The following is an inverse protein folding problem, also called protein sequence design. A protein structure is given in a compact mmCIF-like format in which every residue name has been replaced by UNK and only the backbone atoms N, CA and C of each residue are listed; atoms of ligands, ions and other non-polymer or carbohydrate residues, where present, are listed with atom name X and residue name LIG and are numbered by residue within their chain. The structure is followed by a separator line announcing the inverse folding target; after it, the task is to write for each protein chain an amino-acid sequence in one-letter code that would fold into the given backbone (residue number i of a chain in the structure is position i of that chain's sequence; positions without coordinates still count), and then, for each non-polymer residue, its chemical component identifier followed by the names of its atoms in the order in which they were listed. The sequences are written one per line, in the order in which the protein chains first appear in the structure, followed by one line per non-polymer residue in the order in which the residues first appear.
data_IF_329066917534
#
_entry.id   IF_329066917534
#
_cell.length_a   1.000
_cell.length_b   1.000
_cell.length_c   1.000
_cell.angle_alpha   90.00
_cell.angle_beta   90.00
_cell.angle_gamma   90.00
#
_symmetry.space_group_name_H-M   'P 1'
#
loop_
_entity.id
_entity.type
_entity.pdbx_description
1 polymer ?
#
# COMPACT_ATOMS: atom_id res chain seq x y z
N UNK A 1 -15.43 6.19 -6.34
CA UNK A 1 -15.05 5.64 -5.76
C UNK A 1 -13.28 6.29 -5.07
N UNK A 2 -12.45 7.00 -6.20
CA UNK A 2 -11.02 7.37 -5.93
C UNK A 2 -11.40 8.73 -5.22
N UNK A 3 -12.54 9.40 -5.22
CA UNK A 3 -12.55 10.40 -4.04
C UNK A 3 -12.42 10.47 -2.41
N UNK A 4 -13.15 9.05 -2.73
CA UNK A 4 -13.85 8.79 -1.25
C UNK A 4 -12.18 8.19 -0.52
N UNK A 5 -11.61 7.46 -1.22
CA UNK A 5 -10.41 6.86 -0.96
C UNK A 5 -9.42 7.64 -0.50
N UNK A 6 -9.21 9.10 -1.20
CA UNK A 6 -7.96 10.44 -1.34
C UNK A 6 -8.74 10.95 -0.01
N UNK A 7 -10.59 10.85 0.15
CA UNK A 7 -10.91 11.90 1.39
C UNK A 7 -10.50 11.20 2.52
N UNK A 8 -10.39 9.66 2.84
CA UNK A 8 -9.79 8.54 3.57
C UNK A 8 -8.51 9.39 4.18
N UNK A 9 -7.64 8.96 3.62
CA UNK A 9 -6.28 8.88 3.36
C UNK A 9 -6.00 10.33 3.67
N UNK A 10 -6.63 11.43 3.79
CA UNK A 10 -6.46 12.90 3.98
C UNK A 10 -6.56 12.86 5.65
N UNK A 11 -8.37 12.45 5.69
CA UNK A 11 -8.14 12.52 7.26
C UNK A 11 -7.53 11.69 7.63
N UNK A 12 -6.77 10.44 7.30
CA UNK A 12 -5.76 10.24 8.59
C UNK A 12 -4.60 10.59 8.55
N UNK A 13 -4.20 11.50 7.54
CA UNK A 13 -2.87 12.54 7.74
C UNK A 13 -2.96 13.51 8.37
N UNK A 14 -4.24 14.25 8.23
CA UNK A 14 -4.55 15.42 9.28
C UNK A 14 -5.07 14.84 10.80
N UNK A 15 -5.28 13.98 10.86
CA UNK A 15 -6.02 13.62 12.51
C UNK A 15 -4.54 13.41 13.48
N UNK A 16 -3.65 12.34 12.27
CA UNK A 16 -2.42 11.78 12.88
C UNK A 16 -1.16 11.98 12.70
N UNK A 17 -1.01 12.95 11.90
CA UNK A 17 0.04 13.78 11.55
C UNK A 17 1.38 13.00 10.91
N UNK A 18 0.74 12.20 9.93
CA UNK A 18 1.58 11.08 9.67
C UNK A 18 1.09 9.90 8.35
N UNK A 19 1.63 10.06 7.25
CA UNK A 19 1.00 9.10 6.25
C UNK A 19 2.00 8.07 6.29
N UNK A 20 2.96 7.68 7.51
CA UNK A 20 3.55 6.62 7.73
C UNK A 20 2.74 5.04 7.90
N UNK A 21 2.83 4.17 6.97
CA UNK A 21 1.77 2.81 7.34
C UNK A 21 2.38 2.46 8.65
N UNK A 22 2.91 2.36 8.84
CA UNK A 22 3.36 1.69 10.69
C UNK A 22 2.85 2.59 11.96
N UNK A 23 2.92 3.70 11.74
CA UNK A 23 2.55 4.58 12.87
C UNK A 23 0.65 5.06 12.51
N UNK A 24 0.38 4.80 11.42
CA UNK A 24 -1.16 4.61 11.09
C UNK A 24 -1.79 3.19 11.78
N UNK A 25 -0.66 2.18 11.25
CA UNK A 25 -1.18 0.65 11.53
C UNK A 25 -1.45 1.02 13.59
N UNK A 26 -0.32 1.17 13.80
CA UNK A 26 -0.41 1.68 15.27
C UNK A 26 -1.51 2.14 16.10
N UNK A 27 -1.69 3.49 15.56
CA UNK A 27 -3.25 4.54 15.67
C UNK A 27 -4.74 4.15 15.70
N UNK A 28 -4.60 2.85 14.86
CA UNK A 28 -6.03 2.36 13.85
C UNK A 28 -5.52 1.07 14.86
N UNK A 29 -4.84 0.38 15.86
CA UNK A 29 -4.92 -0.72 16.60
C UNK A 29 -4.68 -1.87 15.98
N UNK A 30 -3.58 -2.11 14.43
CA UNK A 30 -3.76 -3.01 13.59
C UNK A 30 -2.14 -3.67 14.06
N UNK A 31 -2.14 -4.85 14.63
CA UNK A 31 -1.10 -5.77 14.97
C UNK A 31 -0.47 -5.98 13.38
N UNK A 32 0.91 -5.46 13.78
CA UNK A 32 1.44 -5.77 12.47
C UNK A 32 2.63 -6.96 12.80
N UNK A 33 2.66 -8.08 12.14
CA UNK A 33 4.00 -9.57 12.15
C UNK A 33 4.58 -9.04 11.07
N UNK A 34 5.71 -9.29 11.02
CA UNK A 34 6.90 -9.99 10.59
C UNK A 34 7.05 -11.44 10.39
N UNK A 35 7.31 -11.95 9.28
CA UNK A 35 8.02 -13.66 9.38
C UNK A 35 7.81 -14.06 8.00
N UNK A 36 8.55 -15.36 7.68
CA UNK A 36 8.62 -15.88 6.17
C UNK A 36 7.22 -16.26 5.80
N UNK A 37 7.00 -15.28 4.46
CA UNK A 37 5.64 -16.12 4.21
C UNK A 37 5.52 -16.80 3.33
N UNK A 38 6.74 -17.36 2.69
CA UNK A 38 7.23 -17.58 0.77
C UNK A 38 6.98 -16.84 0.09
N UNK A 39 6.08 -17.02 -0.49
CA UNK A 39 5.45 -16.65 -1.91
C UNK A 39 4.90 -15.22 -2.22
N UNK A 40 4.44 -15.10 -0.62
CA UNK A 40 3.06 -13.84 -0.65
C UNK A 40 4.03 -12.85 0.25
N UNK A 41 3.67 -11.93 -0.55
CA UNK A 41 4.51 -10.70 0.08
C UNK A 41 4.05 -10.02 1.24
N UNK A 42 2.50 -10.09 1.62
CA UNK A 42 2.02 -9.85 2.91
C UNK A 42 0.22 -10.74 2.85
N UNK A 43 -0.25 -10.50 3.95
CA UNK A 43 -1.59 -10.74 4.17
C UNK A 43 -2.34 -9.63 5.48
N UNK A 44 -3.30 -9.53 4.86
CA UNK A 44 -4.24 -8.71 5.57
C UNK A 44 -5.31 -10.04 6.06
N UNK A 45 -5.52 -9.99 7.64
CA UNK A 45 -6.27 -10.88 8.71
C UNK A 45 -6.94 -10.10 9.34
N UNK A 46 -8.52 -10.08 9.16
CA UNK A 46 -9.32 -10.08 10.60
C UNK A 46 -9.80 -11.54 11.74
N UNK A 47 -8.57 -11.49 12.52
CA UNK A 47 -9.10 -12.62 13.24
C UNK A 47 -8.80 -12.55 14.78
N UNK A 48 -10.54 -12.66 15.46
CA UNK A 48 -10.50 -12.73 16.73
C UNK A 48 -11.61 -10.97 17.11
N UNK A 49 -11.70 -10.53 15.76
CA UNK A 49 -11.75 -9.31 16.02
C UNK A 49 -10.67 -8.26 16.30
N UNK A 50 -9.58 -8.89 15.87
CA UNK A 50 -8.05 -7.62 15.67
C UNK A 50 -7.89 -7.74 14.37
N UNK A 51 -7.68 -6.60 13.80
CA UNK A 51 -6.95 -6.21 12.70
C UNK A 51 -5.32 -6.87 12.88
N UNK A 52 -5.36 -7.47 11.38
CA UNK A 52 -4.04 -8.19 11.69
C UNK A 52 -2.96 -8.28 10.30
N UNK A 53 -1.93 -7.61 10.07
CA UNK A 53 -1.21 -7.39 8.97
C UNK A 53 -0.02 -8.40 8.85
N UNK A 54 0.06 -9.26 8.37
CA UNK A 54 1.65 -10.23 7.99
C UNK A 54 2.19 -9.54 7.17
N UNK A 55 3.54 -9.61 7.06
CA UNK A 55 4.59 -8.76 5.98
C UNK A 55 5.73 -10.09 6.29
N UNK A 56 5.78 -10.55 4.60
CA UNK A 56 7.14 -11.68 5.05
C UNK A 56 8.30 -10.83 5.00
N UNK A 57 9.36 -11.28 5.70
CA UNK A 57 10.54 -10.86 6.74
C UNK A 57 11.85 -10.80 5.53
N UNK A 58 11.60 -11.25 4.46
CA UNK A 58 12.72 -10.91 3.64
C UNK A 58 12.26 -10.20 2.42
N UNK A 59 11.68 -9.67 2.67
CA UNK A 59 11.46 -8.22 1.73
C UNK A 59 12.49 -6.89 2.65
N UNK A 60 12.76 -6.04 1.53
CA UNK A 60 13.73 -4.95 1.80
C UNK A 60 12.66 -3.78 2.20
N UNK A 61 13.34 -2.86 3.10
CA UNK A 61 12.69 -2.35 3.94
C UNK A 61 11.42 -0.82 2.92
N UNK A 62 12.10 -0.75 1.80
CA UNK A 62 10.90 -0.05 1.02
C UNK A 62 9.88 -0.75 0.39
N UNK A 63 9.81 -2.02 0.42
CA UNK A 63 9.20 -3.30 0.10
C UNK A 63 7.91 -3.52 0.97
N UNK A 64 8.39 -3.93 2.01
CA UNK A 64 7.85 -3.57 3.39
C UNK A 64 7.01 -2.33 3.22
N UNK A 65 7.48 -1.33 3.32
CA UNK A 65 6.48 -0.25 3.19
C UNK A 65 5.58 0.28 2.66
N UNK A 66 5.55 -0.23 1.32
CA UNK A 66 4.85 -0.42 -0.28
C UNK A 66 3.69 -1.72 0.45
N UNK A 67 4.09 -3.24 0.72
CA UNK A 67 3.33 -4.09 1.20
C UNK A 67 2.55 -3.55 2.21
N UNK A 68 3.18 -3.28 3.40
CA UNK A 68 1.83 -2.44 4.58
C UNK A 68 1.08 -1.73 4.00
N UNK A 69 1.37 -0.34 3.84
CA UNK A 69 0.54 0.00 2.99
C UNK A 69 -0.52 -0.24 2.46
N UNK A 70 -0.43 -0.84 1.43
CA UNK A 70 -1.22 -2.27 0.42
C UNK A 70 -2.30 -2.77 1.86
N UNK A 71 -1.77 -3.27 2.47
CA UNK A 71 -2.58 -4.04 3.84
C UNK A 71 -3.51 -3.19 4.79
N UNK A 72 -2.53 -2.03 5.07
CA UNK A 72 -3.51 -1.20 5.88
C UNK A 72 -4.33 -0.48 4.88
N UNK A 73 -4.29 -0.69 3.79
CA UNK A 73 -5.73 -0.25 2.47
C UNK A 73 -6.95 -1.06 2.98
N UNK A 74 -6.82 -2.69 2.87
CA UNK A 74 -7.24 -3.36 3.31
C UNK A 74 -8.40 -3.66 4.64
N UNK A 75 -6.65 -3.08 5.45
CA UNK A 75 -7.48 -3.10 6.90
C UNK A 75 -8.30 -1.86 7.32
N UNK A 76 -8.43 -1.02 6.34
CA UNK A 76 -9.81 0.10 6.56
C UNK A 76 -10.43 0.39 5.39
N UNK A 77 -10.46 0.01 4.18
CA UNK A 77 -11.44 -0.30 2.88
C UNK A 77 -12.20 -1.49 3.35
N UNK A 78 -11.70 -2.73 3.79
CA UNK A 78 -12.10 -3.85 3.30
C UNK A 78 -11.95 -5.22 4.79
N UNK A 79 -12.43 -4.31 5.90
CA UNK A 79 -12.61 -4.55 7.20
C UNK A 79 -12.83 -6.14 7.51
N UNK A 80 -13.70 -6.77 6.96
CA UNK A 80 -14.07 -8.09 7.22
C UNK A 80 -13.62 -8.97 6.32
N UNK A 81 -12.74 -8.91 5.24
CA UNK A 81 -12.08 -9.26 4.01
C UNK A 81 -11.06 -9.95 4.19
N UNK A 82 -10.63 -11.05 4.56
CA UNK A 82 -9.23 -11.70 4.50
C UNK A 82 -8.40 -11.48 3.14
N UNK A 83 -7.02 -11.22 3.10
CA UNK A 83 -6.80 -10.74 1.37
C UNK A 83 -5.11 -11.68 2.09
N UNK A 84 -4.77 -11.87 0.88
CA UNK A 84 -3.61 -12.10 0.57
C UNK A 84 -2.44 -12.01 -0.70
N UNK A 85 -1.51 -10.92 -0.40
CA UNK A 85 -1.15 -10.56 -1.73
C UNK A 85 0.70 -11.26 -2.20
N UNK A 86 0.26 -11.77 -3.23
CA UNK A 86 1.22 -12.39 -3.74
C UNK A 86 2.44 -11.84 -4.85
N UNK A 87 3.92 -12.58 -5.12
CA UNK A 87 4.39 -12.16 -5.42
C UNK A 87 4.52 -12.33 -7.15
N UNK A 88 3.48 -12.93 -7.74
CA UNK A 88 3.70 -13.07 -9.22
C UNK A 88 2.46 -12.91 -9.36
N UNK A 89 1.44 -12.06 -8.95
CA UNK A 89 0.15 -11.38 -9.53
C UNK A 89 0.93 -10.04 -9.85
N UNK A 90 1.09 -9.28 -11.10
CA UNK A 90 0.83 -8.23 -11.24
C UNK A 90 0.17 -7.46 -10.23
N UNK A 91 0.94 -6.34 -9.93
CA UNK A 91 0.50 -5.04 -9.03
C UNK A 91 -0.95 -4.62 -9.94
N UNK A 92 -1.82 -5.06 -10.77
CA UNK A 92 -2.92 -5.16 -11.34
C UNK A 92 -3.51 -6.45 -11.64
N UNK A 93 -4.01 -6.61 -10.56
CA UNK A 93 -5.40 -7.07 -9.89
C UNK A 93 -6.70 -7.45 -11.10
N UNK A 94 -6.87 -8.54 -10.90
CA UNK A 94 -8.12 -9.42 -11.44
C UNK A 94 -9.43 -8.75 -10.15
N UNK A 95 -9.03 -7.67 -9.10
CA UNK A 95 -10.20 -7.31 -8.27
C UNK A 95 -10.12 -6.27 -7.81
N UNK A 96 -11.40 -5.94 -7.58
CA UNK A 96 -11.75 -4.31 -7.40
C UNK A 96 -11.12 -3.69 -5.84
N UNK A 97 -11.28 -4.82 -4.96
CA UNK A 97 -10.94 -4.47 -3.37
C UNK A 97 -8.83 -4.28 -3.52
N UNK A 98 -8.56 -5.06 -4.54
CA UNK A 98 -6.60 -5.15 -4.23
C UNK A 98 -6.34 -3.85 -5.41
N UNK A 99 -7.38 -3.60 -6.15
CA UNK A 99 -7.48 -2.19 -6.75
C UNK A 99 -7.58 -1.07 -5.69
N UNK A 100 -8.67 -0.88 -5.00
CA UNK A 100 -8.84 -0.20 -4.20
C UNK A 100 -7.22 -0.19 -2.81
N UNK A 101 -7.25 -0.96 -2.78
CA UNK A 101 -5.85 -1.26 -1.66
C UNK A 101 -4.49 -0.64 -2.69
N UNK A 102 -4.47 -1.18 -3.53
CA UNK A 102 -3.13 -0.15 -4.16
C UNK A 102 -3.53 0.94 -4.30
N UNK A 103 -4.70 1.67 -4.75
CA UNK A 103 -4.76 2.58 -5.21
C UNK A 103 -4.95 3.57 -3.79
N UNK A 104 -4.75 2.75 -2.49
CA UNK A 104 -4.34 3.69 -1.40
C UNK A 104 -3.48 3.56 -0.98
N UNK A 105 -2.44 2.35 -1.15
CA UNK A 105 -0.93 2.72 -0.99
C UNK A 105 -0.35 3.75 -1.72
N UNK A 106 -0.50 3.66 -3.27
CA UNK A 106 -0.66 4.59 -4.05
C UNK A 106 -0.58 6.40 -3.80
N UNK A 107 -1.60 6.49 -3.19
CA UNK A 107 -1.91 8.09 -2.44
C UNK A 107 -1.36 8.27 -1.24
N UNK A 108 -1.05 7.09 -0.48
CA UNK A 108 -0.60 7.36 0.39
C UNK A 108 0.70 7.77 0.89
N UNK A 109 1.84 7.18 -0.07
CA UNK A 109 2.86 6.75 -0.16
C UNK A 109 3.83 7.84 -1.16
N UNK A 110 3.29 8.20 -2.15
CA UNK A 110 3.56 8.51 -3.38
C UNK A 110 3.15 10.20 -3.36
N UNK A 111 4.26 10.82 -3.24
CA UNK A 111 3.33 12.77 -3.26
C UNK A 111 2.61 13.33 -5.18
N UNK A 112 2.34 14.25 -4.87
CA UNK A 112 1.60 14.45 -5.97
C UNK A 112 2.81 15.17 -7.24
N UNK A 113 3.39 15.55 -6.01
CA UNK A 113 4.62 16.65 -6.70
C UNK A 113 5.84 15.65 -7.38
N UNK A 114 5.98 13.90 -6.86
CA UNK A 114 6.67 13.66 -7.44
C UNK A 114 7.37 13.81 -8.59
N UNK A 115 6.66 13.92 -9.60
CA UNK A 115 7.09 13.66 -11.46
C UNK A 115 8.15 15.36 -11.38
N UNK A 116 7.80 15.96 -10.41
CA UNK A 116 8.08 17.17 -10.81
C UNK A 116 9.72 17.32 -10.69
N UNK A 117 10.21 16.49 -9.81
CA UNK A 117 11.67 16.32 -9.81
C UNK A 117 12.34 15.23 -10.79
N UNK A 118 11.67 15.09 -11.83
CA UNK A 118 12.48 14.23 -12.84
C UNK A 118 11.92 14.23 -14.20
N UNK A 119 12.29 16.02 -14.40
CA UNK A 119 12.09 16.01 -16.05
C UNK A 119 12.92 15.19 -16.61
N UNK A 120 11.80 14.53 -17.75
CA UNK A 120 12.66 13.89 -18.76
C UNK A 120 13.02 12.61 -19.12
N UNK A 121 12.87 11.92 -17.57
CA UNK A 121 13.00 10.75 -17.23
C UNK A 121 11.58 9.92 -17.45
N UNK A 122 11.50 8.78 -18.11
CA UNK A 122 10.31 7.91 -18.06
C UNK A 122 9.88 7.04 -16.70
N UNK A 123 8.65 6.75 -16.58
CA UNK A 123 8.28 5.96 -15.33
C UNK A 123 8.78 4.79 -15.04
N UNK A 124 9.89 4.32 -15.99
CA UNK A 124 10.57 2.93 -15.57
C UNK A 124 12.00 3.22 -14.66
N UNK A 125 12.45 4.49 -15.53
CA UNK A 125 13.83 5.07 -14.76
C UNK A 125 13.53 5.71 -13.19
N UNK A 126 12.41 6.44 -13.28
CA UNK A 126 11.27 6.92 -11.70
C UNK A 126 11.42 5.95 -11.14
N UNK A 127 10.79 4.80 -11.11
CA UNK A 127 10.75 3.46 -10.50
C UNK A 127 12.27 2.56 -10.23
N UNK A 128 12.80 2.52 -11.25
CA UNK A 128 14.45 2.41 -10.10
C UNK A 128 14.76 3.11 -9.28
N UNK A 129 14.79 4.40 -9.30
CA UNK A 129 15.39 5.13 -8.54
C UNK A 129 14.55 5.23 -7.05
N UNK A 130 13.41 5.75 -7.27
CA UNK A 130 13.17 5.69 -5.69
C UNK A 130 12.65 4.23 -5.58
N UNK A 131 12.95 3.52 -5.78
CA UNK A 131 12.67 1.82 -5.62
C UNK A 131 11.11 1.43 -5.57
N UNK A 132 10.37 2.36 -6.59
CA UNK A 132 8.80 2.50 -6.14
C UNK A 132 8.70 1.42 -7.28
N UNK A 133 7.79 0.00 -7.16
CA UNK A 133 7.17 -0.76 -8.05
C UNK A 133 6.22 0.07 -9.59
N UNK A 134 6.64 -0.30 -10.81
CA UNK A 134 6.14 0.77 -12.27
C UNK A 134 4.89 1.01 -12.19
N UNK A 135 4.25 -0.17 -11.62
CA UNK A 135 2.87 -0.37 -11.76
C UNK A 135 1.83 0.50 -10.69
N UNK A 136 2.53 0.90 -9.73
CA UNK A 136 2.37 1.63 -8.32
C UNK A 136 2.11 3.20 -8.86
N UNK A 137 3.35 3.01 -9.51
CA UNK A 137 3.56 4.68 -10.22
C UNK A 137 2.54 4.94 -11.40
N UNK A 138 2.66 4.30 -12.46
CA UNK A 138 1.39 3.82 -13.04
C UNK A 138 -0.13 4.10 -12.75
N UNK A 139 -0.09 3.43 -11.52
CA UNK A 139 -1.75 3.65 -10.85
C UNK A 139 -1.77 5.48 -9.85
N UNK A 140 -0.82 5.43 -9.43
CA UNK A 140 -0.66 7.01 -8.83
C UNK A 140 -0.90 8.29 -9.88
N UNK A 141 -0.15 8.07 -11.02
CA UNK A 141 -0.43 8.72 -11.96
C UNK A 141 -1.76 8.84 -13.43
N UNK A 142 -2.14 8.03 -12.95
CA UNK A 142 -3.37 7.62 -14.17
C UNK A 142 -2.84 7.30 -15.78
N UNK A 143 -2.11 6.59 -15.61
CA UNK A 143 -1.27 5.83 -16.46
C UNK A 143 -1.13 5.15 -17.01
N UNK A 144 -2.24 3.59 -17.07
CA UNK A 144 -3.32 2.69 -17.20
C UNK A 144 -4.18 2.84 -18.03
#
# INVERSE_FOLDING_TARGET
MKKIILNIINKLAEKYDTCEPCELADYLGVVIIERPLGDKLGAYMYIKKTKTIFINSSLDEALKRIVLAHELGHAILHKTQNCYFMKNNTLLLTSKFEWQANFFAANLLIPDSLLNNYYGYTINEISTIENIPVELLKLKFDLI
#
